data_IF_548488973033
#
_entry.id   IF_548488973033
#
_cell.length_a   1.000
_cell.length_b   1.000
_cell.length_c   1.000
_cell.angle_alpha   90.00
_cell.angle_beta   90.00
_cell.angle_gamma   90.00
#
_symmetry.space_group_name_H-M   'P 1'
#
loop_
_entity.id
_entity.type
_entity.pdbx_description
1 polymer ?
#
# COMPACT_ATOMS: atom_id res chain seq x y z
N UNK A 1 -1.90 4.41 -20.81
CA UNK A 1 -1.36 3.25 -20.59
C UNK A 1 -0.65 2.97 -18.91
N UNK A 2 -0.67 4.07 -18.41
CA UNK A 2 0.36 3.79 -16.83
C UNK A 2 -1.13 3.70 -16.03
N UNK A 3 -2.33 4.82 -16.17
CA UNK A 3 -3.42 4.28 -15.16
C UNK A 3 -3.64 3.37 -15.41
N UNK A 4 -3.97 1.60 -16.57
CA UNK A 4 -4.41 0.82 -16.50
C UNK A 4 -3.51 -0.25 -15.68
N UNK A 5 -1.77 -0.28 -15.99
CA UNK A 5 -0.91 -0.80 -15.63
C UNK A 5 -1.27 -0.59 -13.87
N UNK A 6 -1.30 1.06 -13.12
CA UNK A 6 -1.56 1.06 -11.61
C UNK A 6 -2.47 0.45 -11.28
N UNK A 7 -4.20 0.56 -11.91
CA UNK A 7 -5.30 -0.48 -11.60
C UNK A 7 -5.17 -1.79 -11.25
N UNK A 8 -4.35 -2.32 -12.57
CA UNK A 8 -4.62 -3.73 -12.44
C UNK A 8 -3.08 -4.46 -11.55
N UNK A 9 -2.11 -3.46 -11.24
CA UNK A 9 -1.20 -4.12 -9.77
C UNK A 9 -1.83 -3.53 -8.82
N UNK A 10 -2.27 -2.72 -8.44
CA UNK A 10 -2.68 -2.68 -7.55
C UNK A 10 -4.00 -3.69 -6.84
N UNK A 11 -4.49 -4.21 -8.01
CA UNK A 11 -6.01 -5.33 -7.92
C UNK A 11 -5.37 -6.59 -7.94
N UNK A 12 -4.06 -6.79 -8.79
CA UNK A 12 -3.71 -8.48 -8.42
C UNK A 12 -2.98 -8.23 -6.70
N UNK A 13 -2.63 -6.93 -6.88
CA UNK A 13 -0.89 -7.06 -5.50
C UNK A 13 -2.35 -7.29 -3.99
N UNK A 14 -3.49 -6.16 -3.97
CA UNK A 14 -4.59 -6.29 -3.03
C UNK A 14 -5.28 -7.80 -3.14
N UNK A 15 -5.58 -8.55 -4.28
CA UNK A 15 -6.27 -10.02 -4.66
C UNK A 15 -5.47 -11.00 -3.28
N UNK A 16 -4.38 -10.96 -3.38
CA UNK A 16 -2.72 -11.60 -3.14
C UNK A 16 -2.92 -11.51 -1.74
N UNK A 17 -3.10 -10.02 -0.79
CA UNK A 17 -3.09 -9.56 0.55
C UNK A 17 -4.38 -9.86 1.13
N UNK A 18 -5.66 -9.76 0.50
CA UNK A 18 -6.26 -10.70 0.72
C UNK A 18 -6.86 -11.73 1.22
N UNK A 19 -5.88 -12.88 0.18
CA UNK A 19 -5.96 -14.05 -0.08
C UNK A 19 -5.29 -14.66 1.33
N UNK A 20 -3.88 -13.87 1.78
CA UNK A 20 -2.94 -14.45 2.80
C UNK A 20 -3.72 -13.97 4.25
N UNK A 21 -4.39 -12.67 4.44
CA UNK A 21 -4.59 -12.84 5.46
C UNK A 21 -6.22 -13.33 5.76
N UNK A 22 -7.43 -13.95 4.78
CA UNK A 22 -8.12 -14.72 5.34
C UNK A 22 -7.83 -16.33 4.84
N UNK A 23 -7.10 -17.17 3.91
CA UNK A 23 -6.98 -18.01 3.90
C UNK A 23 -5.50 -18.63 4.66
N UNK A 24 -4.78 -17.62 5.03
CA UNK A 24 -3.33 -18.52 5.20
C UNK A 24 -3.15 -17.81 6.85
N UNK A 25 -3.96 -17.01 7.54
CA UNK A 25 -3.78 -17.16 9.38
C UNK A 25 -4.45 -17.48 9.60
N UNK A 26 -4.41 -18.10 10.78
CA UNK A 26 -5.38 -19.09 11.80
C UNK A 26 -6.13 -17.94 12.88
N UNK A 27 -7.19 -18.18 13.29
CA UNK A 27 -8.04 -18.08 14.33
C UNK A 27 -7.43 -18.41 15.68
N UNK A 28 -7.88 -17.61 16.74
CA UNK A 28 -7.62 -18.33 18.30
C UNK A 28 -8.31 -19.79 18.26
N UNK A 29 -9.36 -19.80 18.04
CA UNK A 29 -10.32 -21.17 18.16
C UNK A 29 -9.69 -22.07 17.10
N UNK A 30 -8.99 -21.75 16.37
CA UNK A 30 -8.07 -23.05 15.33
C UNK A 30 -7.77 -24.04 16.07
N UNK A 31 -8.12 -25.59 16.07
CA UNK A 31 -7.68 -26.66 16.33
C UNK A 31 -6.75 -26.97 15.56
N UNK A 32 -6.19 -26.62 14.25
CA UNK A 32 -5.20 -27.34 13.41
C UNK A 32 -4.06 -26.92 13.37
N UNK A 33 -3.07 -27.13 14.13
CA UNK A 33 -1.53 -26.57 13.98
C UNK A 33 -1.15 -26.86 12.90
N UNK A 34 -1.20 -25.78 12.02
CA UNK A 34 -0.57 -26.14 10.24
C UNK A 34 1.42 -26.21 10.74
N UNK A 35 2.17 -27.37 10.24
CA UNK A 35 3.22 -27.33 10.32
C UNK A 35 3.84 -26.46 9.81
N UNK A 36 3.51 -25.13 9.73
CA UNK A 36 4.64 -24.17 9.26
C UNK A 36 3.71 -22.79 8.98
N UNK A 37 4.60 -21.50 8.56
CA UNK A 37 3.39 -20.67 8.27
C UNK A 37 3.50 -20.01 7.27
N UNK A 38 2.23 -20.86 6.99
CA UNK A 38 2.09 -20.21 5.34
C UNK A 38 2.00 -19.17 4.63
N UNK A 39 1.22 -18.09 5.68
CA UNK A 39 1.20 -16.53 5.21
C UNK A 39 2.65 -16.12 4.98
N UNK A 40 3.31 -16.42 5.44
CA UNK A 40 5.24 -16.10 5.43
C UNK A 40 5.17 -16.65 3.49
N UNK A 41 5.19 -17.73 3.77
CA UNK A 41 5.16 -17.94 2.03
C UNK A 41 4.25 -17.74 1.63
N UNK A 42 3.01 -17.09 1.34
CA UNK A 42 1.96 -16.61 0.84
C UNK A 42 3.00 -15.17 0.69
N UNK A 43 3.09 -14.58 1.50
CA UNK A 43 3.67 -13.33 1.76
C UNK A 43 5.11 -13.25 0.42
N UNK A 44 5.97 -14.29 0.43
CA UNK A 44 7.24 -14.43 -0.38
C UNK A 44 6.87 -14.45 -1.98
N UNK A 45 5.65 -15.00 -2.43
CA UNK A 45 5.31 -14.90 -3.42
C UNK A 45 4.37 -13.50 -3.77
N UNK A 46 3.59 -12.96 -3.24
CA UNK A 46 3.02 -12.22 -3.29
C UNK A 46 3.80 -10.51 -3.05
N UNK A 47 4.97 -10.95 -2.67
CA UNK A 47 6.07 -9.52 -1.69
C UNK A 47 5.97 -8.88 -3.79
N UNK A 48 6.91 -9.81 -4.75
CA UNK A 48 7.23 -9.12 -5.61
C UNK A 48 6.11 -8.07 -6.67
N UNK A 49 4.82 -8.81 -6.43
CA UNK A 49 3.64 -7.90 -7.16
C UNK A 49 3.02 -6.73 -6.22
N UNK A 50 3.32 -6.48 -4.75
CA UNK A 50 3.12 -5.59 -3.81
C UNK A 50 4.68 -4.28 -4.42
N UNK A 51 5.72 -5.13 -4.51
CA UNK A 51 6.90 -4.07 -4.91
C UNK A 51 6.50 -3.47 -6.22
N UNK A 52 6.10 -4.35 -6.95
CA UNK A 52 5.86 -3.77 -8.67
C UNK A 52 4.87 -2.72 -8.00
N UNK A 53 3.68 -2.71 -7.77
CA UNK A 53 2.40 -2.22 -7.55
C UNK A 53 2.75 -0.79 -6.75
N UNK A 54 3.76 -1.24 -5.71
CA UNK A 54 3.96 0.40 -4.90
C UNK A 54 4.88 1.13 -5.97
N UNK A 55 6.28 0.68 -6.80
CA UNK A 55 6.87 1.51 -7.87
C UNK A 55 6.06 1.39 -9.02
N UNK A 56 4.74 1.11 -9.18
CA UNK A 56 3.69 1.85 -10.51
C UNK A 56 2.77 3.07 -9.97
N UNK A 57 2.81 2.72 -8.33
CA UNK A 57 1.69 3.73 -7.88
C UNK A 57 2.98 5.63 -7.71
N UNK A 58 4.00 4.83 -7.31
CA UNK A 58 4.91 6.33 -7.07
C UNK A 58 5.11 7.21 -8.58
N UNK A 59 5.57 6.24 -9.78
CA UNK A 59 5.54 6.41 -11.00
C UNK A 59 4.18 7.58 -11.51
N UNK A 60 3.09 6.77 -11.03
CA UNK A 60 1.86 7.24 -11.36
C UNK A 60 1.63 8.42 -10.58
N UNK A 61 1.74 8.68 -9.63
CA UNK A 61 1.37 10.03 -8.92
C UNK A 61 2.66 10.83 -9.01
N UNK A 62 4.02 10.28 -9.71
CA UNK A 62 5.18 11.49 -9.52
C UNK A 62 4.93 12.00 -10.99
N UNK A 63 4.12 11.50 -12.05
CA UNK A 63 3.96 11.94 -13.15
C UNK A 63 2.95 12.57 -13.44
N UNK A 64 1.57 12.54 -12.59
CA UNK A 64 0.44 13.15 -12.34
C UNK A 64 0.47 14.37 -11.88
N UNK A 65 1.61 14.23 -10.73
CA UNK A 65 2.02 15.29 -10.08
C UNK A 65 2.53 16.68 -11.15
N UNK A 66 3.23 15.92 -12.03
CA UNK A 66 4.63 16.69 -12.65
C UNK A 66 3.55 17.46 -13.95
N UNK A 67 2.57 16.81 -14.39
CA UNK A 67 1.62 17.21 -15.18
C UNK A 67 0.15 18.08 -14.94
N UNK A 68 0.62 18.28 -13.57
CA UNK A 68 -0.72 19.46 -12.57
C UNK A 68 -0.28 20.80 -12.60
N UNK A 69 -0.51 21.87 -13.32
CA UNK A 69 -0.21 23.30 -12.90
C UNK A 69 -0.90 23.69 -11.70
N UNK A 70 -1.46 23.68 -11.66
CA UNK A 70 -2.34 24.31 -9.97
C UNK A 70 -1.49 23.89 -8.81
N UNK A 71 -1.08 24.63 -8.13
CA UNK A 71 0.18 24.79 -7.43
C UNK A 71 -1.14 24.24 -6.29
N UNK A 72 -1.93 24.76 -5.93
CA UNK A 72 -3.25 24.76 -5.25
C UNK A 72 -4.12 23.03 -4.79
N UNK A 73 -4.23 22.87 -5.65
CA UNK A 73 -4.60 21.35 -6.34
C UNK A 73 -3.54 20.45 -5.79
N UNK A 74 -2.23 21.28 -5.87
CA UNK A 74 -1.08 19.92 -5.94
C UNK A 74 -0.96 19.94 -4.01
N UNK A 75 -0.67 21.12 -3.59
CA UNK A 75 -0.73 20.79 -2.21
C UNK A 75 -2.10 20.45 -1.11
N UNK A 76 -3.01 20.10 -1.98
CA UNK A 76 -4.34 20.23 -1.32
C UNK A 76 -4.51 18.26 -1.32
N UNK A 77 -3.69 18.03 -2.22
CA UNK A 77 -3.86 16.43 -2.83
C UNK A 77 -2.47 15.73 -1.67
N UNK A 78 -1.71 16.69 -1.77
CA UNK A 78 -0.46 16.36 -0.59
C UNK A 78 -1.42 16.12 1.55
N UNK A 79 -1.97 17.78 1.34
CA UNK A 79 -2.01 17.38 2.44
C UNK A 79 -3.74 16.55 3.02
N UNK A 80 -4.45 16.30 1.97
CA UNK A 80 -5.49 14.98 1.56
C UNK A 80 -4.95 13.68 1.73
N UNK A 81 -4.00 13.27 1.38
CA UNK A 81 -3.29 11.93 1.12
C UNK A 81 -2.36 11.89 2.72
N UNK A 82 -2.00 13.13 2.88
CA UNK A 82 -1.56 13.08 4.42
C UNK A 82 -2.28 13.02 5.75
N UNK A 83 -3.63 13.63 5.69
CA UNK A 83 -4.75 12.88 6.48
C UNK A 83 -5.51 11.73 6.26
N UNK A 84 -4.96 11.45 5.36
CA UNK A 84 -5.88 9.77 5.02
C UNK A 84 -4.83 8.81 5.40
N UNK A 85 -3.56 8.66 5.17
CA UNK A 85 -2.28 8.34 5.84
C UNK A 85 -2.89 7.92 7.52
N UNK A 86 -2.81 8.82 7.51
CA UNK A 86 -3.03 9.20 9.16
C UNK A 86 -4.36 8.55 9.84
N UNK A 87 -5.44 8.51 8.91
CA UNK A 87 -6.72 8.07 9.14
C UNK A 87 -6.30 6.46 9.32
N UNK A 88 -5.50 6.09 8.03
CA UNK A 88 -5.47 4.56 7.99
C UNK A 88 -4.57 3.69 9.31
N UNK A 89 -3.80 4.89 9.44
CA UNK A 89 -2.78 4.21 10.67
C UNK A 89 -3.68 4.08 11.70
N UNK A 90 -4.66 5.50 11.64
CA UNK A 90 -5.18 4.72 13.35
C UNK A 90 -5.86 3.70 13.21
N UNK A 91 -6.78 3.11 12.03
CA UNK A 91 -7.39 2.20 11.84
C UNK A 91 -6.57 0.86 11.68
N UNK A 92 -5.22 0.85 11.28
CA UNK A 92 -4.26 -0.51 11.15
C UNK A 92 -3.75 -0.68 12.72
N UNK A 93 -3.39 0.32 13.74
CA UNK A 93 -3.29 0.23 15.03
C UNK A 93 -4.54 -0.21 16.09
N UNK A 94 -5.89 -0.14 15.45
CA UNK A 94 -6.80 -0.29 16.39
C UNK A 94 -7.24 -2.08 15.66
N UNK A 95 -6.88 -2.32 14.90
CA UNK A 95 -7.17 -3.86 13.81
C UNK A 95 -5.94 -4.34 14.42
N UNK A 96 -4.94 -3.89 14.83
CA UNK A 96 -3.46 -4.69 15.19
C UNK A 96 -4.11 -5.16 16.98
N UNK A 97 -4.96 -4.30 17.55
CA UNK A 97 -5.26 -4.23 19.29
C UNK A 97 -6.41 -5.23 19.22
N UNK A 98 -7.06 -4.84 18.41
CA UNK A 98 -7.93 -5.98 18.36
C UNK A 98 -7.82 -7.43 18.16
N UNK A 99 -6.88 -7.81 17.02
CA UNK A 99 -6.38 -8.93 17.17
C UNK A 99 -5.42 -9.29 18.31
N UNK A 100 -4.45 -8.67 18.78
CA UNK A 100 -3.90 -9.19 20.05
C UNK A 100 -5.00 -9.41 21.24
N UNK A 101 -6.32 -8.77 21.17
CA UNK A 101 -6.93 -8.94 22.26
C UNK A 101 -7.70 -10.09 22.06
N UNK A 102 -7.73 -10.75 20.59
CA UNK A 102 -8.71 -11.77 20.51
C UNK A 102 -7.50 -13.31 20.66
N UNK A 103 -6.48 -12.87 20.82
CA UNK A 103 -5.47 -13.93 20.94
C UNK A 103 -5.33 -13.95 22.77
N UNK A 104 -5.67 -13.68 23.29
CA UNK A 104 -5.10 -13.44 24.53
C UNK A 104 -4.13 -12.36 25.15
N UNK A 105 -3.72 -11.74 23.73
CA UNK A 105 -2.08 -10.70 24.40
C UNK A 105 -0.97 -11.00 22.98
N UNK A 106 -0.04 -10.95 23.55
CA UNK A 106 1.09 -10.46 22.70
C UNK A 106 2.02 -11.79 23.09
N UNK A 107 3.40 -11.92 22.17
CA UNK A 107 3.87 -12.94 22.19
C UNK A 107 4.30 -13.03 23.49
N UNK A 108 4.41 -11.65 24.45
CA UNK A 108 5.30 -12.00 25.75
C UNK A 108 4.22 -12.04 27.12
N UNK A 109 2.98 -12.01 26.73
CA UNK A 109 1.95 -12.26 27.47
C UNK A 109 2.00 -14.01 27.91
N UNK A 110 1.65 -14.12 28.93
CA UNK A 110 1.42 -15.87 28.80
C UNK A 110 0.60 -16.96 29.03
N UNK A 111 -0.81 -16.07 28.58
CA UNK A 111 -1.44 -16.10 28.54
C UNK A 111 -2.28 -15.77 27.54
N UNK A 112 -1.39 -16.03 26.64
CA UNK A 112 -1.84 -15.63 24.85
C UNK A 112 -1.45 -16.72 24.41
N UNK A 113 -2.44 -17.02 23.16
CA UNK A 113 -2.29 -18.26 22.13
C UNK A 113 -0.98 -18.29 21.62
N UNK A 114 -0.01 -17.02 21.31
CA UNK A 114 1.03 -17.06 20.90
C UNK A 114 1.82 -16.52 21.52
N UNK A 115 2.04 -17.02 22.80
CA UNK A 115 3.26 -17.02 23.98
C UNK A 115 4.46 -17.70 23.12
N UNK A 116 5.50 -17.03 23.54
CA UNK A 116 6.94 -17.36 22.71
C UNK A 116 6.85 -17.56 21.55
N UNK A 117 6.15 -17.33 20.61
CA UNK A 117 6.00 -17.48 19.22
C UNK A 117 6.90 -16.34 18.49
N UNK A 118 7.40 -16.54 17.70
CA UNK A 118 8.14 -15.80 16.63
C UNK A 118 6.96 -14.15 16.22
N UNK A 119 7.41 -12.81 16.53
CA UNK A 119 6.31 -11.75 15.96
C UNK A 119 5.48 -11.80 14.77
N UNK A 120 6.20 -12.41 13.76
CA UNK A 120 5.16 -12.85 12.47
C UNK A 120 5.15 -14.73 12.38
N UNK A 121 4.15 -14.82 12.48
CA UNK A 121 3.40 -16.30 12.86
C UNK A 121 2.26 -16.47 12.05
N UNK A 122 1.46 -17.59 12.07
CA UNK A 122 0.32 -17.91 11.39
C UNK A 122 -0.96 -17.39 12.57
N UNK A 123 -1.00 -16.36 13.75
CA UNK A 123 -1.94 -16.45 13.57
C UNK A 123 -1.90 -14.83 14.00
N UNK A 124 -0.30 -14.02 13.62
CA UNK A 124 -0.35 -12.10 13.43
C UNK A 124 -0.18 -12.22 12.14
N UNK A 125 0.05 -12.96 10.70
CA UNK A 125 -0.14 -12.78 9.54
C UNK A 125 -1.04 -11.39 9.23
N UNK A 126 -2.22 -11.49 9.36
CA UNK A 126 -3.23 -10.65 9.45
C UNK A 126 -3.14 -9.61 9.95
N UNK A 127 -1.84 -9.23 11.27
CA UNK A 127 -1.44 -8.18 11.51
C UNK A 127 -0.52 -7.26 10.69
N UNK A 128 0.09 -7.58 9.63
CA UNK A 128 1.18 -7.00 8.99
C UNK A 128 0.48 -7.32 8.07
N UNK A 129 -0.06 -8.17 7.34
CA UNK A 129 -0.45 -8.44 5.69
C UNK A 129 -1.73 -8.08 5.40
N UNK A 130 -2.55 -7.34 5.68
CA UNK A 130 -4.16 -6.69 5.44
C UNK A 130 -4.25 -5.48 4.75
N UNK A 131 -5.04 -5.26 4.71
CA UNK A 131 -6.13 -4.06 3.89
C UNK A 131 -5.28 -2.75 4.41
N UNK A 132 -5.51 -2.73 5.70
CA UNK A 132 -4.62 -1.17 6.27
C UNK A 132 -3.66 -1.05 5.71
N UNK A 133 -2.61 -2.00 5.96
CA UNK A 133 -1.03 -2.05 5.69
C UNK A 133 -0.85 -1.81 4.41
N UNK A 134 -1.81 -2.96 3.72
CA UNK A 134 -1.25 -2.63 2.29
C UNK A 134 -1.52 -0.82 1.64
N UNK A 135 -2.81 -0.38 2.15
CA UNK A 135 -3.65 0.69 1.90
C UNK A 135 -2.08 1.57 2.64
N UNK A 136 -2.09 1.84 3.35
CA UNK A 136 -1.14 2.23 3.80
C UNK A 136 -0.11 2.95 3.27
N UNK A 137 0.68 1.71 2.75
CA UNK A 137 2.47 1.59 1.93
C UNK A 137 1.95 2.33 0.87
N UNK A 138 0.72 2.33 0.08
CA UNK A 138 0.63 2.67 -1.22
C UNK A 138 0.52 4.10 -1.39
N UNK A 139 -0.22 4.30 0.20
CA UNK A 139 -0.67 6.09 0.49
C UNK A 139 0.84 6.91 0.56
N UNK A 140 1.44 6.24 1.46
CA UNK A 140 2.66 6.60 1.59
C UNK A 140 3.33 6.60 -0.05
N UNK A 141 3.41 5.62 -0.51
CA UNK A 141 4.20 5.88 -1.94
C UNK A 141 3.58 6.61 -2.76
N UNK A 142 2.21 7.10 -2.68
CA UNK A 142 2.03 8.12 -3.82
C UNK A 142 1.88 9.27 -3.28
N UNK A 143 2.18 9.53 -1.66
CA UNK A 143 2.68 10.79 -1.39
C UNK A 143 4.14 11.44 -1.81
N UNK A 144 5.34 10.29 -1.79
CA UNK A 144 6.42 10.63 -1.92
C UNK A 144 6.73 10.66 -3.48
N UNK A 145 5.68 9.88 -4.18
CA UNK A 145 5.31 10.13 -5.76
C UNK A 145 5.24 11.45 -6.17
N UNK A 146 4.18 12.18 -5.64
CA UNK A 146 3.61 13.34 -5.59
C UNK A 146 4.33 14.54 -5.12
N UNK A 147 5.16 14.44 -3.99
CA UNK A 147 6.41 15.22 -3.99
C UNK A 147 7.48 15.24 -4.84
N UNK A 148 7.85 13.90 -5.28
CA UNK A 148 8.75 13.87 -6.16
C UNK A 148 8.72 14.82 -7.55
N UNK A 149 7.49 14.40 -8.01
CA UNK A 149 6.96 15.06 -9.06
C UNK A 149 7.08 16.49 -9.56
N UNK A 150 6.83 16.94 -8.27
CA UNK A 150 6.48 18.80 -8.37
C UNK A 150 7.92 19.08 -8.27
N UNK A 151 9.14 18.32 -7.57
CA UNK A 151 10.52 18.84 -7.76
C UNK A 151 11.24 18.35 -9.33
N UNK A 152 10.55 17.81 -10.15
CA UNK A 152 10.67 17.96 -11.59
C UNK A 152 10.54 19.40 -12.64
N UNK A 153 10.78 19.93 -13.13
CA UNK A 153 10.38 20.96 -14.10
C UNK A 153 9.42 20.10 -14.79
N UNK A 154 8.46 20.93 -15.20
CA UNK A 154 7.07 20.90 -16.03
C UNK A 154 7.92 20.52 -16.95
N UNK A 155 6.50 19.64 -17.63
CA UNK A 155 6.62 19.54 -19.30
C UNK A 155 6.72 20.30 -19.74
N UNK A 156 7.31 20.95 -21.14
CA UNK A 156 6.52 21.72 -21.92
C UNK A 156 5.66 21.42 -22.68
N UNK A 157 4.51 22.45 -23.09
CA UNK A 157 3.07 22.22 -23.50
C UNK A 157 3.45 21.75 -25.02
N UNK A 158 3.44 20.32 -25.31
CA UNK A 158 3.32 20.34 -27.06
C UNK A 158 1.73 20.66 -27.46
N UNK A 159 1.71 21.62 -28.53
CA UNK A 159 0.23 22.17 -29.35
C UNK A 159 0.54 22.19 -30.57
N UNK A 160 -0.15 20.54 -30.80
CA UNK A 160 -0.35 21.08 -32.39
C UNK A 160 -1.02 21.83 -32.68
N UNK A 161 -0.34 22.40 -34.06
CA UNK A 161 -0.95 23.67 -34.74
C UNK A 161 -1.58 22.74 -35.86
N UNK A 162 -2.73 23.71 -36.30
CA UNK A 162 -3.64 23.39 -37.48
C UNK A 162 -2.97 22.56 -38.65
N UNK A 163 -1.83 23.11 -38.62
CA UNK A 163 -0.81 22.38 -40.08
C UNK A 163 -0.36 21.11 -39.37
N UNK A 164 -0.33 20.56 -38.67
CA UNK A 164 0.09 19.13 -37.81
C UNK A 164 1.64 19.27 -37.70
N UNK A 165 2.28 20.09 -37.02
CA UNK A 165 3.37 20.66 -36.93
C UNK A 165 3.68 20.71 -34.89
N UNK A 166 4.24 20.08 -34.43
CA UNK A 166 4.65 20.13 -33.50
C UNK A 166 5.61 21.56 -32.97
N UNK A 167 4.75 22.21 -32.15
CA UNK A 167 5.51 23.63 -31.98
C UNK A 167 5.17 23.50 -30.14
N UNK A 168 6.68 23.66 -29.82
CA UNK A 168 7.53 23.39 -28.67
C UNK A 168 7.15 25.36 -27.75
N UNK A 169 5.82 25.26 -26.97
CA UNK A 169 5.68 26.72 -26.53
C UNK A 169 6.93 26.35 -24.88
N UNK A 170 8.02 27.46 -24.98
CA UNK A 170 8.41 27.41 -24.02
C UNK A 170 7.90 28.88 -22.86
N UNK A 171 7.25 28.34 -21.60
CA UNK A 171 6.48 29.41 -20.97
C UNK A 171 7.20 29.30 -19.82
#
# INVERSE_FOLDING_TARGET
MLRLSWLISIGISLFGVLLIEHFFTLTADSTEAHGGNFGAVGLALVAPFILLSLFITFRYFAERSRQTRDRILRICLLIGGGALAVAILYYALDYRNEVYTTLGGTTKDKGSVIYQFPVLNEYTNKIFINFYTFTFIHTISAIVGGVFGMLKPQQPKTTVNIEGEHVVKDI
#
